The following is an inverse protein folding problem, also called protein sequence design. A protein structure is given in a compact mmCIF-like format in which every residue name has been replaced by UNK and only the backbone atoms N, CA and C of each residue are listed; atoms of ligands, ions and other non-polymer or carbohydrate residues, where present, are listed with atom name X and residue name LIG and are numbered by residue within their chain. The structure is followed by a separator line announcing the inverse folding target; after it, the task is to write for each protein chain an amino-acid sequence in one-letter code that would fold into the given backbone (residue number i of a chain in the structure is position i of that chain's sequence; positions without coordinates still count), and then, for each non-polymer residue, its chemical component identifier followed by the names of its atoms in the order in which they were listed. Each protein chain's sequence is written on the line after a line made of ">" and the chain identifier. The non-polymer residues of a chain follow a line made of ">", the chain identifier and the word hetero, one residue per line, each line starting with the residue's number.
data_IF_263089191941
#
_entry.id   IF_263089191941
#
_cell.length_a   1.000
_cell.length_b   1.000
_cell.length_c   1.000
_cell.angle_alpha   90.00
_cell.angle_beta   90.00
_cell.angle_gamma   90.00
#
_symmetry.space_group_name_H-M   'P 1'
#
loop_
_entity.id
_entity.type
_entity.pdbx_description
1 polymer ?
#
# COMPACT_ATOMS: atom_id res chain seq x y z
N UNK A 1 -0.93 5.86 -27.08
CA UNK A 1 -2.02 5.66 -26.63
C UNK A 1 -2.68 4.62 -25.61
N UNK A 2 -2.32 4.95 -24.21
CA UNK A 2 -2.05 3.95 -23.35
C UNK A 2 -3.97 2.93 -23.27
N UNK A 3 -4.17 1.87 -24.01
CA UNK A 3 -5.38 1.25 -24.06
C UNK A 3 -5.76 0.98 -22.36
N UNK A 4 -6.97 1.19 -21.76
CA UNK A 4 -7.96 0.87 -20.70
C UNK A 4 -8.51 -0.12 -21.04
N UNK A 5 -8.24 -1.24 -20.00
CA UNK A 5 -8.42 -2.92 -19.99
C UNK A 5 -10.15 -2.35 -19.90
N UNK A 6 -10.75 -3.32 -21.20
CA UNK A 6 -12.23 -3.44 -20.93
C UNK A 6 -12.26 -4.73 -20.26
N UNK A 7 -13.45 -4.95 -18.92
CA UNK A 7 -13.54 -5.73 -18.20
C UNK A 7 -14.94 -6.27 -18.62
N UNK A 8 -14.52 -7.82 -19.44
CA UNK A 8 -16.00 -8.39 -20.13
C UNK A 8 -16.81 -9.11 -18.98
N UNK A 9 -15.93 -9.91 -17.81
CA UNK A 9 -16.75 -10.39 -16.49
C UNK A 9 -16.58 -9.94 -15.64
N UNK A 10 -17.90 -10.08 -13.86
CA UNK A 10 -17.49 -9.61 -13.10
C UNK A 10 -15.99 -10.47 -12.29
N UNK A 11 -15.96 -11.28 -12.30
CA UNK A 11 -15.06 -12.40 -11.52
C UNK A 11 -13.61 -11.64 -12.25
N UNK A 12 -13.15 -10.67 -13.53
CA UNK A 12 -12.20 -10.41 -13.96
C UNK A 12 -11.92 -9.03 -12.98
N UNK A 13 -12.86 -8.49 -12.59
CA UNK A 13 -12.84 -7.03 -11.95
C UNK A 13 -12.34 -7.39 -10.24
N UNK A 14 -12.70 -8.81 -9.65
CA UNK A 14 -12.70 -8.97 -8.79
C UNK A 14 -11.04 -9.44 -8.82
N UNK A 15 -10.49 -10.26 -9.88
CA UNK A 15 -9.16 -10.69 -9.96
C UNK A 15 -8.45 -9.86 -9.73
N UNK A 16 -8.72 -8.48 -10.80
CA UNK A 16 -7.53 -7.40 -10.94
C UNK A 16 -7.67 -6.42 -9.30
N UNK A 17 -8.92 -6.79 -8.27
CA UNK A 17 -9.25 -5.96 -7.12
C UNK A 17 -7.90 -6.84 -6.07
N UNK A 18 -8.58 -8.01 -6.21
CA UNK A 18 -7.48 -9.24 -5.48
C UNK A 18 -6.16 -8.64 -5.67
N UNK A 19 -5.54 -8.50 -7.08
CA UNK A 19 -4.22 -8.41 -7.82
C UNK A 19 -3.74 -6.55 -6.47
N UNK A 20 -4.44 -5.80 -7.08
CA UNK A 20 -3.83 -4.96 -6.38
C UNK A 20 -4.11 -4.77 -5.06
N UNK A 21 -4.91 -4.99 -4.07
CA UNK A 21 -4.73 -5.56 -2.64
C UNK A 21 -3.52 -6.01 -2.36
N UNK A 22 -3.56 -7.48 -2.54
CA UNK A 22 -2.33 -8.86 -2.21
C UNK A 22 -1.17 -7.94 -3.14
N UNK A 23 -0.91 -7.79 -3.81
CA UNK A 23 0.41 -7.62 -4.61
C UNK A 23 1.04 -6.00 -3.92
N UNK A 24 -0.16 -5.14 -3.65
CA UNK A 24 0.34 -4.05 -2.78
C UNK A 24 1.21 -4.32 -1.55
N UNK A 25 0.07 -5.25 -0.82
CA UNK A 25 0.87 -6.02 0.49
C UNK A 25 2.39 -6.83 0.47
N UNK A 26 1.91 -7.48 -0.21
CA UNK A 26 3.57 -7.76 -0.92
C UNK A 26 4.89 -7.03 -1.22
N UNK A 27 4.09 -5.65 -2.38
CA UNK A 27 5.44 -5.02 -2.18
C UNK A 27 6.03 -4.21 -1.09
N UNK A 28 4.69 -4.01 -0.17
CA UNK A 28 4.80 -3.02 1.01
C UNK A 28 5.88 -4.32 1.89
N UNK A 29 5.71 -5.32 1.84
CA UNK A 29 6.43 -6.27 2.85
C UNK A 29 7.86 -6.54 2.32
N UNK A 30 8.07 -6.50 1.02
CA UNK A 30 9.84 -6.75 0.32
C UNK A 30 10.11 -5.62 0.96
N UNK A 31 9.60 -4.17 0.41
CA UNK A 31 9.87 -2.96 0.97
C UNK A 31 10.41 -2.76 2.14
N UNK A 32 9.69 -3.19 2.93
CA UNK A 32 10.01 -2.82 4.60
C UNK A 32 11.76 -3.90 4.68
N UNK A 33 11.61 -4.72 4.26
CA UNK A 33 12.40 -5.69 4.43
C UNK A 33 13.98 -4.98 3.68
N UNK A 34 13.46 -4.49 2.66
CA UNK A 34 14.86 -3.87 2.00
C UNK A 34 15.32 -2.40 2.59
N UNK A 35 14.25 -1.89 2.88
CA UNK A 35 14.50 -0.15 3.49
C UNK A 35 15.38 -1.18 5.05
N UNK A 36 14.52 -1.86 5.76
CA UNK A 36 15.23 -2.51 6.75
C UNK A 36 16.65 -2.46 6.76
N UNK A 37 17.32 -3.21 5.70
CA UNK A 37 18.09 -3.74 5.12
C UNK A 37 19.47 -2.62 4.94
N UNK A 38 18.98 -1.57 3.93
CA UNK A 38 19.40 -0.38 3.72
C UNK A 38 19.66 0.83 4.60
N UNK A 39 18.75 0.70 5.51
CA UNK A 39 18.45 1.90 6.26
C UNK A 39 19.32 1.56 8.20
N UNK A 40 19.69 0.64 7.72
CA UNK A 40 20.49 0.07 9.35
C UNK A 40 21.20 0.84 9.87
N UNK A 41 21.80 1.35 9.14
CA UNK A 41 22.51 2.64 10.03
C UNK A 41 22.35 4.17 10.06
N UNK A 42 21.23 4.45 9.36
CA UNK A 42 20.38 5.28 9.85
C UNK A 42 20.25 5.86 10.64
N UNK A 43 20.21 7.24 11.44
CA UNK A 43 19.66 7.32 12.88
C UNK A 43 18.19 7.18 12.52
N UNK A 44 17.58 6.48 13.88
CA UNK A 44 16.22 6.06 13.88
C UNK A 44 15.36 7.65 13.71
N UNK A 45 15.48 8.17 14.13
CA UNK A 45 14.39 9.83 13.44
C UNK A 45 14.98 9.95 11.86
N UNK A 46 16.04 9.76 11.24
CA UNK A 46 15.68 9.65 9.44
C UNK A 46 14.98 8.71 9.24
N UNK A 47 14.90 7.60 9.45
CA UNK A 47 14.22 6.36 9.70
C UNK A 47 12.56 6.61 9.55
N UNK A 48 12.12 7.14 10.57
CA UNK A 48 10.85 7.46 11.04
C UNK A 48 10.46 8.51 9.84
N UNK A 49 11.09 9.30 9.44
CA UNK A 49 10.31 10.17 8.69
C UNK A 49 10.28 9.87 7.21
N UNK A 50 11.48 9.09 6.61
CA UNK A 50 11.75 9.19 5.15
C UNK A 50 10.72 8.03 4.88
N UNK A 51 10.72 6.71 6.03
CA UNK A 51 9.95 5.54 5.86
C UNK A 51 8.19 6.07 5.27
N UNK A 52 7.34 6.88 5.99
CA UNK A 52 6.29 6.94 5.45
C UNK A 52 6.10 7.68 4.57
N UNK A 53 7.35 8.55 3.68
CA UNK A 53 7.20 9.67 2.85
C UNK A 53 7.62 8.47 1.47
N UNK A 54 8.46 7.71 1.50
CA UNK A 54 8.64 6.36 0.63
C UNK A 54 7.25 5.88 0.15
N UNK A 55 6.26 5.27 1.93
CA UNK A 55 5.24 4.61 1.12
C UNK A 55 4.32 5.74 0.77
N UNK A 56 4.16 6.44 0.99
CA UNK A 56 3.33 7.82 0.41
C UNK A 56 3.43 7.83 -0.96
N UNK A 57 4.60 7.99 -1.63
CA UNK A 57 5.02 8.11 -2.81
C UNK A 57 4.58 6.99 -3.60
N UNK A 58 5.04 5.31 -2.82
CA UNK A 58 4.61 4.04 -3.66
C UNK A 58 2.93 4.07 -3.69
N UNK A 59 2.05 4.77 -2.87
CA UNK A 59 0.93 4.46 -3.01
C UNK A 59 0.12 5.02 -3.73
N UNK A 60 1.18 6.45 -4.52
CA UNK A 60 0.49 7.56 -4.92
C UNK A 60 0.55 7.23 -6.35
N UNK A 61 2.24 6.88 -6.62
CA UNK A 61 2.54 6.30 -7.93
C UNK A 61 1.81 5.22 -8.33
N UNK A 62 1.62 4.11 -7.52
CA UNK A 62 0.98 2.62 -8.25
C UNK A 62 -0.22 3.10 -8.40
N UNK A 63 -1.10 3.69 -7.41
CA UNK A 63 -2.49 4.49 -8.10
C UNK A 63 -2.76 5.10 -9.47
N UNK A 64 -1.47 5.94 -9.39
CA UNK A 64 -2.02 6.60 -10.77
C UNK A 64 -1.50 5.75 -11.87
N UNK A 65 -0.89 5.41 -11.75
CA UNK A 65 -0.04 3.73 -13.24
C UNK A 65 -1.04 3.30 -13.10
N UNK A 66 -1.91 2.52 -12.40
CA UNK A 66 -2.72 1.13 -12.60
C UNK A 66 -4.28 2.10 -13.09
N UNK A 67 -4.54 2.81 -12.52
CA UNK A 67 -5.81 4.14 -12.92
C UNK A 67 -6.36 4.02 -14.83
N UNK A 68 -4.93 4.70 -15.28
CA UNK A 68 -4.99 4.64 -16.30
C UNK A 68 -4.79 3.37 -16.96
N UNK A 69 -4.71 2.15 -16.91
CA UNK A 69 -4.38 0.86 -17.35
C UNK A 69 -5.37 0.02 -16.94
N UNK A 70 -5.64 -0.57 -15.59
CA UNK A 70 -6.67 -1.27 -15.05
C UNK A 70 -6.99 -1.04 -13.70
N UNK A 71 -8.15 -0.20 -13.55
CA UNK A 71 -9.02 0.53 -12.57
C UNK A 71 -9.20 -0.08 -11.35
N UNK A 72 -9.39 -1.11 -11.44
CA UNK A 72 -9.67 -2.56 -9.78
C UNK A 72 -8.35 -2.26 -9.60
N UNK A 73 -7.32 -2.49 -10.27
CA UNK A 73 -6.29 -2.63 -9.12
C UNK A 73 -6.01 -1.48 -8.25
N UNK A 74 -6.18 -0.67 -9.56
CA UNK A 74 -5.93 1.03 -8.17
C UNK A 74 -6.98 0.87 -7.26
N UNK A 75 -8.18 0.45 -7.01
CA UNK A 75 -9.15 0.66 -6.38
C UNK A 75 -8.64 -0.66 -5.46
N UNK A 76 -8.34 -1.77 -5.80
CA UNK A 76 -7.69 -2.82 -4.83
C UNK A 76 -6.78 -1.86 -3.91
N UNK A 77 -6.08 -1.35 -4.04
CA UNK A 77 -4.58 -0.75 -3.51
C UNK A 77 -5.21 0.33 -2.66
N UNK A 78 -5.82 1.02 -3.06
CA UNK A 78 -6.51 1.98 -1.98
C UNK A 78 -7.59 1.37 -1.22
N UNK A 79 -8.47 0.82 -1.54
CA UNK A 79 -8.96 -0.45 -0.35
C UNK A 79 -7.80 -0.98 0.83
N UNK A 80 -6.78 -1.62 0.28
CA UNK A 80 -5.77 -2.02 0.99
C UNK A 80 -5.10 -0.79 2.00
N UNK A 81 -4.84 0.59 1.21
CA UNK A 81 -4.17 1.33 2.04
C UNK A 81 -5.32 2.00 3.00
N UNK A 82 -6.76 1.82 3.00
CA UNK A 82 -7.59 2.33 3.73
C UNK A 82 -7.90 1.06 5.52
N UNK A 83 -7.26 0.26 4.84
CA UNK A 83 -7.46 -1.18 5.63
C UNK A 83 -5.85 -1.02 6.61
N UNK A 84 -4.80 -0.42 5.85
CA UNK A 84 -4.07 -0.16 6.87
C UNK A 84 -3.93 0.78 7.70
N UNK A 85 -4.31 1.67 7.32
CA UNK A 85 -5.10 2.95 8.10
C UNK A 85 -5.88 2.44 9.26
N UNK A 86 -6.81 2.10 9.26
CA UNK A 86 -7.92 1.31 10.52
C UNK A 86 -6.68 0.43 11.55
N UNK A 87 -6.21 -0.49 10.97
CA UNK A 87 -5.65 -1.23 11.75
C UNK A 87 -4.26 -0.60 12.40
N UNK A 88 -3.92 0.35 12.21
CA UNK A 88 -3.28 1.54 12.70
C UNK A 88 -3.58 2.22 14.05
N UNK A 89 -4.62 2.78 13.34
CA UNK A 89 -5.54 3.52 14.57
C UNK A 89 -5.84 2.28 15.66
N UNK A 90 -6.41 1.25 14.97
CA UNK A 90 -6.67 0.31 16.36
C UNK A 90 -5.98 0.01 17.24
N UNK A 91 -4.24 -0.24 16.58
CA UNK A 91 -3.58 -0.78 17.11
C UNK A 91 -3.07 0.20 18.00
N UNK A 92 -3.06 2.07 17.40
CA UNK A 92 -2.85 3.09 18.41
C UNK A 92 -3.73 3.22 19.39
N UNK A 93 -4.99 2.96 19.16
CA UNK A 93 -6.27 3.21 20.01
C UNK A 93 -5.96 1.74 21.56
N UNK A 94 -5.55 0.70 21.08
CA UNK A 94 -5.34 -0.39 21.98
C UNK A 94 -3.80 -0.40 22.70
N UNK A 95 -2.72 0.58 22.11
CA UNK A 95 -1.64 1.03 22.97
C UNK A 95 -2.24 1.62 23.86
N UNK A 96 -3.05 3.19 23.84
CA UNK A 96 -3.27 4.22 24.48
C UNK A 96 -4.26 3.47 25.85
N UNK A 97 -4.86 2.41 25.36
CA UNK A 97 -5.95 2.02 26.75
C UNK A 97 -5.29 1.22 27.65
N UNK A 98 -4.49 0.10 27.32
CA UNK A 98 -3.29 -0.51 27.73
C UNK A 98 -2.17 -0.16 28.80
N UNK A 99 -2.12 0.91 28.21
CA UNK A 99 -0.91 1.79 28.10
C UNK A 99 -0.67 2.91 29.48
N UNK A 100 -1.69 3.19 29.88
CA UNK A 100 -1.85 3.81 30.94
C UNK A 100 -2.43 3.36 32.42
#
# INVERSE_FOLDING_TARGET
>A
MINKKEYKNKKEKIADLCIGFFGMFAAIFILSNVLSFLLINLPQQAFLTLYPVIILVIYTGSVLFFYKKRKYISIGILVQFFVAILIGLALAYFMYKNGS
#
